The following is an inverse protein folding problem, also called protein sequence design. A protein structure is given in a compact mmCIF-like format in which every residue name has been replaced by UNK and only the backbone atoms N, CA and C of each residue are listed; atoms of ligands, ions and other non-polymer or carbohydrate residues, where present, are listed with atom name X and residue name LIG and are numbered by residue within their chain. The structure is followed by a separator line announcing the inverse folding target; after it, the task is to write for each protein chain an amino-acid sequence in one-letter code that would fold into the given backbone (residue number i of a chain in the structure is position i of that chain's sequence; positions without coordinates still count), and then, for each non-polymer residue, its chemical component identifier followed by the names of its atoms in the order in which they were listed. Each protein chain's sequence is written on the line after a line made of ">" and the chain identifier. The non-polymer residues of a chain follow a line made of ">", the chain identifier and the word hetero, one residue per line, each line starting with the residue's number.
data_IF_391372964724
#
_entry.id   IF_391372964724
#
_cell.length_a   1.000
_cell.length_b   1.000
_cell.length_c   1.000
_cell.angle_alpha   90.00
_cell.angle_beta   90.00
_cell.angle_gamma   90.00
#
_symmetry.space_group_name_H-M   'P 1'
#
loop_
_entity.id
_entity.type
_entity.pdbx_description
1 polymer ?
#
# COMPACT_ATOMS: atom_id res chain seq x y z
N UNK A 1 -3.22 4.06 -19.16
CA UNK A 1 -4.01 4.53 -18.08
C UNK A 1 -3.55 3.13 -17.70
N UNK A 2 -2.82 3.71 -16.32
CA UNK A 2 -2.77 2.36 -15.78
C UNK A 2 -3.71 1.81 -14.67
N UNK A 3 -4.22 0.15 -14.62
CA UNK A 3 -5.44 -0.20 -14.50
C UNK A 3 -4.70 -0.96 -12.93
N UNK A 4 -5.39 -0.17 -11.85
CA UNK A 4 -5.06 -0.74 -10.43
C UNK A 4 -5.12 -3.01 -10.35
N UNK A 5 -4.35 -3.53 -10.35
CA UNK A 5 -4.18 -5.25 -10.34
C UNK A 5 -4.52 -5.34 -8.55
N UNK A 6 -4.25 -5.20 -7.79
CA UNK A 6 -4.06 -5.30 -6.31
C UNK A 6 -3.57 -4.07 -4.94
N UNK A 7 -4.38 -3.93 -3.96
CA UNK A 7 -4.11 -3.62 -3.22
C UNK A 7 -4.17 -4.09 -2.02
N UNK A 8 -3.00 -3.78 -1.30
CA UNK A 8 -2.51 -5.03 0.36
C UNK A 8 -2.24 -4.46 1.18
N UNK A 9 -3.28 -4.16 2.48
CA UNK A 9 -2.89 -3.62 3.31
C UNK A 9 -2.37 -4.45 4.81
N UNK A 10 -1.71 -3.45 5.26
CA UNK A 10 -0.88 -3.97 6.61
C UNK A 10 -1.23 -3.30 7.57
N UNK A 11 -1.11 -3.85 8.82
CA UNK A 11 -0.51 -3.04 10.08
C UNK A 11 0.62 -2.82 10.53
N UNK A 12 0.77 -1.36 10.53
CA UNK A 12 2.23 -0.75 11.17
C UNK A 12 2.32 0.08 12.27
N UNK A 13 3.53 0.36 12.71
CA UNK A 13 3.94 1.28 13.87
C UNK A 13 4.61 2.95 13.43
N UNK A 14 3.35 3.79 13.70
CA UNK A 14 3.74 5.24 13.52
C UNK A 14 5.08 6.06 13.82
N UNK A 15 5.76 7.18 13.87
CA UNK A 15 7.14 7.53 14.75
C UNK A 15 6.79 7.69 16.03
N UNK A 16 5.29 7.19 16.39
CA UNK A 16 5.38 7.65 17.74
C UNK A 16 4.61 5.94 18.27
N UNK A 17 4.93 4.86 17.94
CA UNK A 17 4.32 3.54 18.35
C UNK A 17 3.60 3.42 18.56
N UNK A 18 2.44 3.98 17.77
CA UNK A 18 0.79 3.88 17.71
C UNK A 18 0.58 3.01 16.62
N UNK A 19 -0.72 2.06 16.27
CA UNK A 19 -0.29 1.11 14.87
C UNK A 19 -1.33 2.45 14.54
N UNK A 20 -1.05 2.16 12.94
CA UNK A 20 -1.72 3.03 11.80
C UNK A 20 -1.05 1.73 10.19
N UNK A 21 -1.93 2.16 9.43
CA UNK A 21 -1.95 1.53 8.16
C UNK A 21 -0.96 1.55 6.83
N UNK A 22 -0.06 0.61 6.50
CA UNK A 22 0.26 0.69 5.38
C UNK A 22 -0.42 0.43 4.36
N UNK A 23 -0.83 0.80 2.76
CA UNK A 23 -1.17 0.36 1.85
C UNK A 23 0.06 0.23 1.03
N UNK A 24 -0.13 -0.83 -0.10
CA UNK A 24 0.68 -1.33 -1.11
C UNK A 24 -0.26 -1.12 -2.77
N UNK A 25 -0.10 -0.66 -3.54
CA UNK A 25 -1.09 -0.96 -4.66
C UNK A 25 -0.36 -1.17 -5.80
N UNK A 26 -0.45 -2.10 -6.21
CA UNK A 26 0.43 -2.87 -7.85
C UNK A 26 -1.04 -2.16 -9.37
N UNK A 27 -0.47 -2.00 -10.10
CA UNK A 27 -0.43 -1.50 -11.04
C UNK A 27 -0.66 -2.83 -12.15
N UNK A 28 -1.41 -2.51 -13.11
CA UNK A 28 -1.20 -3.99 -14.90
C UNK A 28 0.17 -3.72 -15.31
N UNK A 29 0.88 -2.07 -14.91
CA UNK A 29 1.53 -1.73 -15.94
C UNK A 29 3.11 -1.88 -14.94
N UNK A 30 3.12 -2.51 -13.41
CA UNK A 30 3.89 -2.65 -12.72
C UNK A 30 4.87 -2.12 -12.16
N UNK A 31 3.98 -1.02 -11.97
CA UNK A 31 4.25 0.29 -10.78
C UNK A 31 3.49 -0.39 -9.18
N UNK A 32 4.52 -0.15 -8.39
CA UNK A 32 4.22 0.11 -7.09
C UNK A 32 4.05 1.19 -6.04
N UNK A 33 3.08 1.14 -5.39
CA UNK A 33 3.33 2.43 -4.15
C UNK A 33 1.91 2.83 -3.15
#
# INVERSE_FOLDING_TARGET
>A
MSLIESCDAIEILDSRGNPTLQVTVRTQDGHAG
#
